data_IF_561522460690
#
_entry.id   IF_561522460690
#
_cell.length_a   1.000
_cell.length_b   1.000
_cell.length_c   1.000
_cell.angle_alpha   90.00
_cell.angle_beta   90.00
_cell.angle_gamma   90.00
#
_symmetry.space_group_name_H-M   'P 1'
#
loop_
_entity.id
_entity.type
_entity.pdbx_description
1 polymer ?
#
# COMPACT_ATOMS: atom_id res chain seq x y z
N UNK A 1 -9.62 29.85 -5.20
CA UNK A 1 -9.52 28.40 -3.70
C UNK A 1 -9.29 27.27 -4.61
N UNK A 2 -8.32 27.02 -4.29
CA UNK A 2 -7.63 25.34 -5.09
C UNK A 2 -8.76 24.68 -5.14
N UNK A 3 -9.54 24.25 -5.85
CA UNK A 3 -10.93 23.20 -5.94
C UNK A 3 -9.71 21.78 -6.74
N UNK A 4 -9.58 20.78 -5.18
CA UNK A 4 -8.94 20.00 -5.70
C UNK A 4 -9.94 18.85 -6.14
N UNK A 5 -10.04 19.10 -7.75
CA UNK A 5 -11.44 18.28 -8.00
C UNK A 5 -10.54 17.08 -8.93
N UNK A 6 -9.02 16.78 -8.34
CA UNK A 6 -8.51 15.59 -8.86
C UNK A 6 -8.25 14.68 -7.86
N UNK A 7 -8.29 13.47 -8.31
CA UNK A 7 -8.06 12.26 -7.73
C UNK A 7 -6.58 12.10 -6.39
N UNK A 8 -6.55 12.07 -5.44
CA UNK A 8 -5.48 12.18 -4.44
C UNK A 8 -5.28 11.00 -4.18
N UNK A 9 -4.00 10.79 -4.42
CA UNK A 9 -3.32 9.83 -3.41
C UNK A 9 -1.95 10.19 -3.01
N UNK A 10 -1.96 9.22 -1.82
CA UNK A 10 -0.80 9.53 -1.04
C UNK A 10 0.01 7.79 -0.66
N UNK A 11 1.59 8.16 -1.53
CA UNK A 11 1.89 6.90 -1.03
C UNK A 11 2.67 7.27 -0.09
N UNK A 12 2.78 5.77 1.06
CA UNK A 12 3.75 5.87 2.07
C UNK A 12 4.81 4.84 2.05
N UNK A 13 6.11 4.94 2.87
CA UNK A 13 6.56 4.16 3.18
C UNK A 13 6.29 3.51 4.68
N UNK A 14 6.96 2.78 5.13
CA UNK A 14 6.59 2.01 5.95
C UNK A 14 7.50 2.20 7.51
N UNK A 15 8.54 1.39 7.66
CA UNK A 15 9.86 1.77 8.44
C UNK A 15 10.02 3.16 8.73
N UNK A 16 9.83 3.76 10.07
CA UNK A 16 10.35 5.11 10.55
C UNK A 16 9.72 5.96 9.94
N UNK A 17 8.86 6.18 8.62
CA UNK A 17 7.85 6.75 8.33
C UNK A 17 6.57 6.62 8.97
N UNK A 18 5.59 5.66 8.52
CA UNK A 18 4.57 5.85 9.23
C UNK A 18 4.24 4.82 10.38
N UNK A 19 5.04 3.33 10.44
CA UNK A 19 5.52 2.63 11.57
C UNK A 19 6.39 3.83 12.21
N UNK A 20 6.38 3.69 13.81
CA UNK A 20 7.77 4.22 14.27
C UNK A 20 8.64 3.34 14.22
N UNK A 21 10.30 3.55 14.08
CA UNK A 21 10.99 2.34 13.95
C UNK A 21 11.47 1.94 14.95
N UNK A 22 10.88 1.94 16.10
CA UNK A 22 11.41 1.09 17.31
C UNK A 22 10.10 0.01 18.06
N UNK A 23 9.29 0.34 18.22
CA UNK A 23 7.33 0.11 18.60
C UNK A 23 7.43 -0.99 17.40
N UNK A 24 7.37 -0.46 15.86
CA UNK A 24 6.37 -0.43 15.04
C UNK A 24 4.79 -0.14 15.22
N UNK A 25 4.97 0.88 16.01
CA UNK A 25 3.24 1.17 16.81
C UNK A 25 2.41 2.30 15.34
N UNK A 26 1.11 1.68 15.42
CA UNK A 26 0.85 2.66 13.54
C UNK A 26 -0.13 3.59 14.64
N UNK A 27 -0.28 2.68 15.44
CA UNK A 27 -1.56 3.75 16.20
C UNK A 27 -1.81 5.31 16.52
N UNK A 28 -0.60 6.26 16.44
CA UNK A 28 -0.52 7.38 16.19
C UNK A 28 -0.99 7.98 14.70
N UNK A 29 -1.03 6.63 13.81
CA UNK A 29 -1.37 7.35 12.65
C UNK A 29 -2.77 6.86 12.12
N UNK A 30 -3.20 5.93 12.89
CA UNK A 30 -4.81 5.70 12.60
C UNK A 30 -6.26 6.46 12.75
N UNK A 31 -5.96 7.67 13.94
CA UNK A 31 -7.17 9.06 13.53
C UNK A 31 -6.77 9.09 11.92
N UNK A 32 -5.64 9.15 11.51
CA UNK A 32 -5.26 9.99 9.91
C UNK A 32 -5.30 9.31 9.14
N UNK A 33 -5.10 7.69 9.27
CA UNK A 33 -5.22 7.21 7.91
C UNK A 33 -7.17 6.58 7.85
N UNK A 34 -7.64 6.93 8.89
CA UNK A 34 -9.56 7.27 8.50
C UNK A 34 -10.03 8.03 8.29
N UNK A 35 -9.54 9.33 8.25
CA UNK A 35 -9.80 10.99 7.52
C UNK A 35 -9.92 10.57 5.88
N UNK A 36 -8.38 10.02 5.83
CA UNK A 36 -7.89 9.64 4.33
C UNK A 36 -9.06 8.73 3.66
N UNK A 37 -9.22 8.05 4.60
CA UNK A 37 -10.48 6.95 3.99
C UNK A 37 -11.55 7.53 3.74
N UNK A 38 -12.19 8.41 4.77
CA UNK A 38 -13.43 8.95 4.78
C UNK A 38 -13.32 10.26 3.68
N UNK A 39 -12.44 10.30 2.96
CA UNK A 39 -12.42 11.33 2.15
C UNK A 39 -11.98 11.08 0.58
N UNK A 40 -11.98 9.44 0.32
CA UNK A 40 -12.04 8.69 -0.70
C UNK A 40 -10.46 9.19 -1.15
N UNK A 41 -9.31 9.71 -0.52
CA UNK A 41 -7.72 9.67 -0.83
C UNK A 41 -7.40 8.21 -0.14
N UNK A 42 -7.16 7.52 -0.83
CA UNK A 42 -6.36 5.89 -0.71
C UNK A 42 -4.75 6.24 -0.76
N UNK A 43 -4.38 5.54 0.70
CA UNK A 43 -2.82 5.21 0.81
C UNK A 43 -2.55 4.43 0.45
N UNK A 44 -1.03 4.19 -0.25
CA UNK A 44 -0.80 3.50 -1.12
C UNK A 44 0.62 3.13 -0.54
N UNK A 45 0.95 1.90 0.23
CA UNK A 45 2.03 1.54 0.99
C UNK A 45 3.39 0.82 0.21
N UNK A 46 4.10 1.60 0.29
CA UNK A 46 5.38 1.38 -0.40
C UNK A 46 6.74 0.76 0.35
N UNK A 47 6.93 -0.70 -0.14
CA UNK A 47 8.34 -0.82 0.85
C UNK A 47 9.05 -2.04 0.74
N UNK A 48 10.03 -2.01 0.98
CA UNK A 48 11.02 -3.10 0.69
C UNK A 48 10.97 -4.33 1.16
N UNK A 49 9.61 -4.69 2.14
CA UNK A 49 9.36 -5.75 2.80
C UNK A 49 8.74 -6.63 1.73
N UNK A 50 8.33 -8.60 1.58
CA UNK A 50 7.87 -9.11 1.11
C UNK A 50 6.84 -8.71 0.90
N UNK A 51 5.96 -9.49 -0.20
CA UNK A 51 4.64 -9.16 -1.09
C UNK A 51 3.74 -9.67 0.73
N UNK A 52 3.74 -11.12 1.31
CA UNK A 52 3.08 -11.08 2.27
C UNK A 52 3.32 -10.62 3.70
N UNK A 53 4.06 -9.86 3.89
CA UNK A 53 4.37 -9.07 5.15
C UNK A 53 3.82 -7.81 4.96
N UNK A 54 3.79 -7.42 4.13
CA UNK A 54 2.98 -6.02 3.05
C UNK A 54 1.57 -6.39 3.27
N UNK A 55 1.24 -7.44 2.65
CA UNK A 55 -0.48 -7.54 2.82
C UNK A 55 -0.86 -7.57 4.65
N UNK A 56 -0.18 -8.49 5.54
CA UNK A 56 -0.49 -8.25 6.49
C UNK A 56 -0.81 -6.89 7.29
N UNK A 57 0.37 -6.32 7.20
CA UNK A 57 0.70 -4.54 7.53
C UNK A 57 -0.41 -3.89 7.12
N UNK A 58 -1.10 -3.86 5.63
CA UNK A 58 -2.13 -2.86 5.34
C UNK A 58 -3.93 -3.86 5.75
N UNK A 59 -3.43 -4.74 5.95
CA UNK A 59 -4.80 -5.29 6.83
C UNK A 59 -4.93 -4.71 8.18
N UNK A 60 -3.75 -4.51 8.77
CA UNK A 60 -3.74 -4.40 10.12
C UNK A 60 -3.98 -3.02 10.59
N UNK A 61 -3.60 -2.21 9.32
CA UNK A 61 -3.55 -0.59 9.12
C UNK A 61 -5.07 -0.33 8.67
N UNK A 62 -6.12 -1.21 8.08
CA UNK A 62 -7.37 -0.72 7.83
C UNK A 62 -7.29 -0.66 6.32
N UNK A 63 -6.48 -0.84 5.43
CA UNK A 63 -5.82 -0.50 4.31
C UNK A 63 -6.43 -1.74 3.06
N UNK A 64 -6.78 -2.48 3.79
CA UNK A 64 -7.14 -3.44 2.68
C UNK A 64 -8.17 -3.44 1.51
N UNK A 65 -7.57 -4.07 0.14
CA UNK A 65 -8.03 -3.96 -0.82
C UNK A 65 -7.54 -2.77 -2.02
N UNK A 66 -6.72 -1.94 -1.30
CA UNK A 66 -5.87 -0.92 -2.00
C UNK A 66 -4.58 -1.16 -2.45
N UNK A 67 -4.30 -0.87 -3.55
CA UNK A 67 -3.19 -1.56 -4.20
C UNK A 67 -1.94 -0.94 -3.04
N UNK A 68 -0.74 -1.60 -3.09
CA UNK A 68 0.32 -1.78 -2.73
C UNK A 68 1.97 -1.97 -3.53
N UNK A 69 2.84 -1.74 -3.19
CA UNK A 69 4.49 -1.70 -3.13
C UNK A 69 5.32 -2.34 -2.84
N UNK A 70 5.38 -3.73 -2.69
CA UNK A 70 6.32 -4.83 -2.04
C UNK A 70 7.82 -4.98 -3.06
N UNK A 71 8.44 -5.33 -2.19
CA UNK A 71 9.90 -5.86 -2.58
C UNK A 71 10.72 -4.92 -3.34
N UNK A 72 10.61 -3.61 -2.74
CA UNK A 72 11.33 -2.45 -3.63
C UNK A 72 10.67 -2.08 -4.83
N UNK A 73 8.70 -2.75 -5.41
CA UNK A 73 8.95 -2.40 -6.59
C UNK A 73 8.62 -3.96 -7.59
N UNK A 74 9.15 -4.79 -6.89
CA UNK A 74 9.45 -5.87 -7.79
C UNK A 74 7.81 -6.18 -7.65
N UNK A 75 7.29 -6.14 -6.49
CA UNK A 75 5.69 -6.41 -6.59
C UNK A 75 4.68 -5.50 -6.93
N UNK A 76 4.00 -5.66 -7.21
CA UNK A 76 2.75 -4.65 -7.35
C UNK A 76 1.73 -5.47 -6.83
N UNK A 77 0.73 -5.09 -6.25
CA UNK A 77 -0.59 -5.29 -5.84
C UNK A 77 -1.36 -4.77 -6.13
N UNK A 78 -2.28 -4.93 -7.19
CA UNK A 78 -3.54 -4.53 -7.54
C UNK A 78 -4.74 -4.14 -6.75
N UNK A 79 -5.89 -3.49 -6.76
CA UNK A 79 -6.49 -3.30 -6.28
C UNK A 79 -7.44 -3.88 -6.49
N UNK A 80 -8.07 -4.28 -5.55
CA UNK A 80 -9.32 -5.12 -5.59
C UNK A 80 -10.34 -5.05 -6.60
N UNK A 81 -10.61 -4.11 -6.95
CA UNK A 81 -11.56 -3.28 -7.75
C UNK A 81 -10.85 -3.39 -9.40
N UNK A 82 -9.66 -3.86 -9.72
CA UNK A 82 -8.84 -4.09 -11.08
C UNK A 82 -8.90 -5.41 -11.47
N UNK A 83 -9.81 -6.43 -11.35
CA UNK A 83 -9.81 -7.57 -11.47
C UNK A 83 -9.65 -7.95 -12.95
N UNK A 84 -10.35 -6.67 -13.70
CA UNK A 84 -10.27 -6.85 -15.20
C UNK A 84 -9.01 -6.88 -15.92
N UNK A 85 -7.95 -6.03 -14.86
CA UNK A 85 -6.74 -5.89 -15.52
C UNK A 85 -5.58 -7.45 -15.73
N UNK A 86 -5.20 -7.36 -16.62
CA UNK A 86 -4.25 -8.58 -16.96
C UNK A 86 -3.11 -8.46 -15.88
N UNK A 87 -3.02 -8.99 -15.31
CA UNK A 87 -1.65 -9.56 -14.32
C UNK A 87 -2.48 -9.13 -13.07
N UNK A 88 -3.83 -9.02 -12.67
CA UNK A 88 -4.56 -9.20 -11.57
C UNK A 88 -4.07 -10.92 -11.05
N UNK A 89 -3.73 -11.33 -9.52
CA UNK A 89 -3.58 -10.12 -8.80
C UNK A 89 -2.79 -9.04 -8.13
N UNK A 90 -1.92 -9.51 -9.26
CA UNK A 90 0.23 -8.79 -8.82
C UNK A 90 0.57 -8.39 -9.96
N UNK A 91 1.13 -7.35 -10.34
CA UNK A 91 2.46 -7.65 -10.97
C UNK A 91 3.67 -8.48 -10.63
N UNK A 92 4.64 -9.12 -11.14
CA UNK A 92 5.81 -9.25 -10.87
C UNK A 92 6.76 -8.81 -11.96
N UNK A 93 7.38 -7.91 -11.38
CA UNK A 93 8.83 -7.16 -12.26
C UNK A 93 9.93 -8.58 -12.13
N UNK A 94 10.64 -8.40 -12.97
CA UNK A 94 12.38 -9.53 -13.07
C UNK A 94 11.81 -10.96 -12.93
N UNK A 95 12.82 -11.65 -12.80
CA UNK A 95 13.00 -13.18 -12.86
C UNK A 95 12.43 -13.62 -12.23
N UNK A 96 11.28 -14.77 -11.85
CA UNK A 96 10.58 -15.81 -10.66
C UNK A 96 11.50 -16.28 -10.58
N UNK A 97 11.48 -16.84 -8.68
CA UNK A 97 12.49 -18.09 -8.57
C UNK A 97 12.58 -19.12 -9.14
N UNK A 98 10.83 -19.23 -9.57
CA UNK A 98 11.16 -20.54 -10.84
C UNK A 98 11.79 -20.61 -12.29
N UNK A 99 11.89 -19.23 -12.50
CA UNK A 99 12.53 -19.30 -14.27
C UNK A 99 14.37 -18.94 -13.82
N UNK A 100 14.59 -18.70 -12.35
CA UNK A 100 16.17 -18.98 -12.00
C UNK A 100 16.53 -20.72 -12.36
#
# INVERSE_FOLDING_TARGET
>A
MLSIQQPLLVFSDLDGTLLDSHSYDWQPAAPWLSRLREANVPVILCSSKTSAEMLYLQKTLGLQGLPLIAENGAVIQLAEQWQDIDGFPRIISGISHGEI
#
